data_IF_268297982289
#
_entry.id   IF_268297982289
#
_cell.length_a   1.000
_cell.length_b   1.000
_cell.length_c   1.000
_cell.angle_alpha   90.00
_cell.angle_beta   90.00
_cell.angle_gamma   90.00
#
_symmetry.space_group_name_H-M   'P 1'
#
loop_
_entity.id
_entity.type
_entity.pdbx_description
1 polymer ?
#
# COMPACT_ATOMS: atom_id res chain seq x y z
N UNK A 1 -41.85 8.75 72.96
CA UNK A 1 -42.69 9.09 72.47
C UNK A 1 -41.93 9.90 71.33
N UNK A 2 -41.92 9.50 69.79
CA UNK A 2 -42.40 9.85 68.71
C UNK A 2 -42.03 8.79 67.28
N UNK A 3 -43.28 8.85 66.93
CA UNK A 3 -43.68 8.07 65.72
C UNK A 3 -43.15 8.56 64.43
N UNK A 4 -42.10 8.33 63.73
CA UNK A 4 -42.21 8.26 62.60
C UNK A 4 -42.22 7.89 61.64
N UNK A 5 -43.57 8.07 60.74
CA UNK A 5 -44.78 7.28 59.73
C UNK A 5 -43.26 7.36 58.53
N UNK A 6 -42.83 6.09 58.44
CA UNK A 6 -41.94 5.75 57.00
C UNK A 6 -43.15 6.00 55.63
N UNK A 7 -43.62 6.39 55.17
CA UNK A 7 -44.40 6.24 53.61
C UNK A 7 -43.51 5.78 52.52
N UNK A 8 -43.51 4.38 52.90
CA UNK A 8 -43.35 3.27 51.14
C UNK A 8 -44.09 3.91 49.93
N UNK A 9 -43.41 4.07 48.91
CA UNK A 9 -44.00 4.83 47.82
C UNK A 9 -43.45 3.44 46.93
N UNK A 10 -44.71 3.05 46.77
CA UNK A 10 -44.96 1.72 46.19
C UNK A 10 -44.55 1.98 44.59
N UNK A 11 -43.29 2.46 44.02
CA UNK A 11 -43.52 2.01 42.69
C UNK A 11 -44.38 1.03 41.74
N UNK A 12 -45.40 1.64 40.97
CA UNK A 12 -46.04 0.82 40.35
C UNK A 12 -45.57 0.58 38.80
N UNK A 13 -44.95 -0.67 38.64
CA UNK A 13 -44.06 -0.83 37.55
C UNK A 13 -45.15 -0.75 36.49
N UNK A 14 -45.15 0.19 35.28
CA UNK A 14 -45.65 -0.13 34.80
C UNK A 14 -45.35 -0.53 33.06
N UNK A 15 -45.88 -2.06 33.10
CA UNK A 15 -46.11 -3.08 32.03
C UNK A 15 -46.31 -2.59 31.13
N UNK A 16 -45.22 -2.23 30.23
CA UNK A 16 -45.71 -1.24 28.46
C UNK A 16 -46.38 -2.85 27.77
N UNK A 17 -47.16 -2.86 27.26
CA UNK A 17 -47.94 -3.77 26.24
C UNK A 17 -46.95 -2.99 25.17
N UNK A 18 -46.34 -4.13 24.42
CA UNK A 18 -45.67 -3.92 23.23
C UNK A 18 -46.73 -3.62 22.00
N UNK A 19 -46.94 -2.89 21.54
CA UNK A 19 -48.00 -2.66 20.22
C UNK A 19 -47.57 -3.18 19.29
N UNK A 20 -48.44 -3.80 17.97
CA UNK A 20 -48.12 -3.93 16.61
C UNK A 20 -47.29 -2.63 15.57
N UNK A 21 -47.28 -2.07 16.37
CA UNK A 21 -46.55 -0.55 15.78
C UNK A 21 -45.17 -0.53 16.53
N UNK A 22 -44.89 -0.88 17.37
CA UNK A 22 -43.32 -0.73 17.83
C UNK A 22 -43.11 -1.90 17.32
N UNK A 23 -43.54 -2.89 17.06
CA UNK A 23 -42.88 -4.35 16.03
C UNK A 23 -42.54 -3.68 14.49
N UNK A 24 -43.76 -3.04 13.93
CA UNK A 24 -43.10 -2.32 12.63
C UNK A 24 -42.33 -1.22 12.70
N UNK A 25 -41.95 -0.51 13.44
CA UNK A 25 -40.97 0.31 14.05
C UNK A 25 -39.80 0.19 14.28
N UNK A 26 -39.59 -1.52 14.94
CA UNK A 26 -38.17 -2.28 14.98
C UNK A 26 -37.70 -2.75 13.71
N UNK A 27 -38.33 -3.39 12.83
CA UNK A 27 -38.58 -3.82 11.56
C UNK A 27 -37.87 -3.25 10.79
N UNK A 28 -38.50 -1.38 10.35
CA UNK A 28 -38.16 -0.40 10.08
C UNK A 28 -36.42 -0.24 10.35
N UNK A 29 -35.97 0.25 11.24
CA UNK A 29 -35.30 0.41 11.90
C UNK A 29 -34.05 -0.52 11.43
N UNK A 30 -34.59 -2.10 11.67
CA UNK A 30 -33.72 -3.33 11.44
C UNK A 30 -33.07 -2.85 9.68
N UNK A 31 -34.24 -2.75 9.15
CA UNK A 31 -33.92 -2.56 7.49
C UNK A 31 -33.39 -1.33 6.99
N UNK A 32 -33.51 -0.05 7.70
CA UNK A 32 -31.96 0.96 7.68
C UNK A 32 -30.89 0.90 7.77
N UNK A 33 -31.36 0.02 8.53
CA UNK A 33 -29.51 -0.21 9.15
C UNK A 33 -28.80 -1.46 8.47
N UNK A 34 -29.40 -2.67 7.70
CA UNK A 34 -29.22 -3.60 7.03
C UNK A 34 -28.93 -2.60 5.43
N UNK A 35 -29.14 -1.84 5.02
CA UNK A 35 -29.05 -1.23 3.87
C UNK A 35 -28.08 -0.14 4.18
N UNK A 36 -27.70 0.72 5.43
CA UNK A 36 -27.07 1.21 5.74
C UNK A 36 -25.12 0.47 5.58
N UNK A 37 -25.40 -0.69 6.48
CA UNK A 37 -24.07 -2.21 6.19
C UNK A 37 -24.26 -2.17 4.55
N UNK A 38 -25.36 -2.38 3.84
CA UNK A 38 -25.16 -3.00 2.47
C UNK A 38 -24.56 -2.05 2.11
N UNK A 39 -24.46 -0.31 2.24
CA UNK A 39 -23.93 0.50 1.49
C UNK A 39 -22.59 0.50 1.72
N UNK A 40 -22.15 0.69 2.92
CA UNK A 40 -20.39 0.59 3.08
C UNK A 40 -20.35 -0.17 2.77
N UNK A 41 -20.68 -1.74 2.85
CA UNK A 41 -20.10 -2.69 1.77
C UNK A 41 -19.56 -2.38 0.98
N UNK A 42 -20.81 -2.02 -0.23
CA UNK A 42 -20.54 -1.94 -1.10
C UNK A 42 -19.75 -0.73 -2.01
N UNK A 43 -19.53 0.22 -1.00
CA UNK A 43 -18.70 1.30 -1.38
C UNK A 43 -17.49 1.53 -1.06
N UNK A 44 -17.02 1.25 0.09
CA UNK A 44 -15.83 0.68 0.50
C UNK A 44 -14.58 0.13 0.06
N UNK A 45 -15.28 -1.03 -0.85
CA UNK A 45 -14.58 -2.46 -1.12
C UNK A 45 -13.87 -3.05 -0.26
N UNK A 46 -15.17 -3.82 0.90
CA UNK A 46 -14.08 -4.19 1.91
C UNK A 46 -13.58 -5.62 1.75
N UNK A 47 -13.51 -6.03 0.81
CA UNK A 47 -12.95 -7.28 0.40
C UNK A 47 -11.36 -6.84 0.40
N UNK A 48 -11.36 -5.98 0.60
CA UNK A 48 -9.60 -5.58 1.00
C UNK A 48 -9.42 -6.11 2.62
N UNK A 49 -10.37 -5.88 3.28
CA UNK A 49 -10.56 -6.10 4.69
C UNK A 49 -10.26 -7.28 5.13
N UNK A 50 -10.84 -8.58 4.44
CA UNK A 50 -10.92 -9.65 4.34
C UNK A 50 -9.87 -10.53 3.97
N UNK A 51 -9.56 -10.11 3.29
CA UNK A 51 -8.05 -10.44 2.47
C UNK A 51 -6.96 -10.59 3.04
N UNK A 52 -6.60 -11.94 3.76
CA UNK A 52 -5.33 -11.75 4.13
C UNK A 52 -4.13 -11.53 3.02
N UNK A 53 -3.75 -10.37 3.24
CA UNK A 53 -3.06 -10.35 2.61
C UNK A 53 -1.67 -10.68 3.39
N UNK A 54 -0.77 -11.76 2.72
CA UNK A 54 0.47 -12.43 3.04
C UNK A 54 1.06 -11.44 2.77
N UNK A 55 1.85 -10.48 3.90
CA UNK A 55 3.22 -9.62 3.26
C UNK A 55 4.24 -10.84 2.95
N UNK A 56 4.89 -11.28 2.20
CA UNK A 56 5.61 -11.66 1.74
C UNK A 56 7.28 -10.56 1.76
N UNK A 57 8.21 -11.49 1.95
CA UNK A 57 9.47 -11.07 1.81
C UNK A 57 9.78 -10.77 0.10
N UNK A 58 9.72 -9.46 -0.19
CA UNK A 58 10.02 -9.76 -1.62
C UNK A 58 11.21 -8.75 -2.04
N UNK A 59 11.95 -9.29 -2.94
CA UNK A 59 12.95 -8.57 -3.30
C UNK A 59 13.05 -8.59 -5.08
N UNK A 60 13.14 -7.26 -5.70
CA UNK A 60 13.03 -7.04 -6.72
C UNK A 60 13.77 -6.12 -7.67
N UNK A 61 14.63 -6.12 -8.83
CA UNK A 61 15.50 -5.56 -9.28
C UNK A 61 15.42 -4.50 -10.45
N UNK A 62 16.16 -3.26 -10.53
CA UNK A 62 15.75 -2.18 -11.32
C UNK A 62 16.76 -1.81 -11.79
N UNK A 63 17.12 -1.36 -13.04
CA UNK A 63 17.52 -0.60 -14.17
C UNK A 63 17.82 0.82 -13.82
N UNK A 64 18.81 1.90 -14.03
CA UNK A 64 18.19 2.88 -13.95
C UNK A 64 19.28 3.24 -14.74
N UNK A 65 18.93 4.12 -15.83
CA UNK A 65 19.51 4.17 -17.45
C UNK A 65 20.23 5.74 -17.20
N UNK A 66 21.52 5.52 -17.72
CA UNK A 66 22.59 6.98 -17.58
C UNK A 66 22.60 7.84 -16.84
N UNK A 67 22.42 6.90 -15.67
CA UNK A 67 23.11 7.87 -14.70
C UNK A 67 24.73 8.70 -13.84
N UNK A 68 24.43 9.56 -13.69
CA UNK A 68 25.83 10.03 -14.17
C UNK A 68 26.68 9.72 -12.93
N UNK A 69 27.98 9.62 -12.61
CA UNK A 69 29.03 8.75 -11.83
C UNK A 69 28.86 9.35 -10.78
N UNK A 70 28.91 10.60 -10.39
CA UNK A 70 28.78 10.84 -8.98
C UNK A 70 27.43 10.68 -8.13
N UNK A 71 26.18 10.27 -8.66
CA UNK A 71 24.95 9.70 -8.27
C UNK A 71 25.30 7.89 -7.92
N UNK A 72 26.09 7.08 -9.14
CA UNK A 72 26.50 5.65 -8.74
C UNK A 72 27.12 5.74 -7.62
N UNK A 73 27.84 6.61 -7.18
CA UNK A 73 28.50 6.40 -5.54
C UNK A 73 28.36 6.71 -4.69
N UNK A 74 26.76 7.19 -4.62
CA UNK A 74 25.67 7.65 -3.45
C UNK A 74 24.65 6.71 -3.13
N UNK A 75 24.76 5.61 -3.64
CA UNK A 75 24.03 4.43 -3.19
C UNK A 75 24.55 3.86 -2.87
N UNK A 76 24.11 3.71 -1.82
CA UNK A 76 24.54 2.82 -0.51
C UNK A 76 23.52 1.68 -0.17
N UNK A 77 23.89 0.59 0.62
CA UNK A 77 22.99 -0.33 1.02
C UNK A 77 22.60 0.04 2.02
N UNK A 78 21.36 -0.13 2.25
CA UNK A 78 20.46 0.18 3.17
C UNK A 78 20.00 1.75 3.17
N UNK A 79 19.84 1.98 2.00
CA UNK A 79 18.78 3.24 1.56
C UNK A 79 17.92 3.34 1.22
N UNK A 80 16.87 3.96 1.86
CA UNK A 80 15.33 3.96 1.84
C UNK A 80 14.85 4.52 0.41
N UNK A 81 14.09 3.83 -0.72
CA UNK A 81 14.22 4.44 -1.68
C UNK A 81 12.60 4.26 -1.60
N UNK A 82 12.07 5.50 -2.02
CA UNK A 82 10.77 5.90 -2.19
C UNK A 82 10.38 6.33 -3.54
N UNK A 83 8.86 5.80 -3.74
CA UNK A 83 8.48 6.43 -4.77
C UNK A 83 7.79 7.29 -5.22
N UNK A 84 8.40 8.59 -6.68
CA UNK A 84 8.11 9.95 -6.96
C UNK A 84 7.32 10.26 -6.95
N UNK A 85 6.12 9.54 -6.82
CA UNK A 85 4.98 10.32 -7.22
C UNK A 85 3.99 9.79 -5.98
N UNK A 86 3.79 8.70 -5.54
CA UNK A 86 3.10 8.78 -3.74
C UNK A 86 3.93 8.94 -2.94
N UNK A 87 5.31 9.01 -3.08
CA UNK A 87 5.86 9.03 -1.78
C UNK A 87 5.92 8.22 -0.92
N UNK A 88 5.38 6.84 -1.13
CA UNK A 88 5.49 6.15 -0.26
C UNK A 88 6.96 5.34 -0.29
N UNK A 89 7.20 4.62 0.47
CA UNK A 89 8.29 3.44 0.97
C UNK A 89 8.16 2.38 -0.49
N UNK A 90 9.58 2.28 -1.21
CA UNK A 90 9.32 1.24 -1.75
C UNK A 90 10.33 -0.14 -1.47
N UNK A 91 10.99 0.15 -0.90
CA UNK A 91 12.06 -0.70 -0.09
C UNK A 91 13.59 -0.25 0.17
N UNK A 92 14.36 -0.90 0.61
CA UNK A 92 15.66 -0.84 0.96
C UNK A 92 16.43 -1.43 0.41
N UNK A 93 17.87 -0.60 -0.51
CA UNK A 93 18.65 -1.16 -1.08
C UNK A 93 19.46 -2.11 -0.75
N UNK A 94 19.45 -3.00 -0.84
CA UNK A 94 20.02 -4.30 -0.51
C UNK A 94 21.79 -4.38 -1.41
N UNK A 95 21.42 -4.38 -2.76
CA UNK A 95 22.97 -3.97 -3.20
C UNK A 95 23.17 -3.62 -4.49
N UNK A 96 24.36 -2.87 -5.30
CA UNK A 96 23.94 -2.30 -6.47
C UNK A 96 25.15 -2.97 -7.21
N UNK A 97 24.69 -3.37 -8.26
CA UNK A 97 25.49 -5.03 -9.78
C UNK A 97 25.18 -4.17 -10.80
N UNK A 98 26.34 -4.83 -11.60
CA UNK A 98 26.15 -4.55 -12.81
C UNK A 98 26.48 -2.90 -12.90
N UNK A 99 26.76 -1.87 -13.21
CA UNK A 99 28.00 -0.66 -13.67
C UNK A 99 28.56 -1.06 -15.17
N UNK A 100 27.62 -0.78 -15.86
CA UNK A 100 28.24 -0.66 -17.25
C UNK A 100 27.46 1.05 -18.42
N UNK A 101 28.51 0.77 -19.12
CA UNK A 101 28.79 2.32 -19.66
C UNK A 101 27.71 2.34 -20.15
N UNK A 102 26.63 4.08 -20.50
CA UNK A 102 25.78 3.86 -20.80
C UNK A 102 25.80 4.19 -22.58
N UNK A 103 25.15 3.65 -23.17
CA UNK A 103 25.26 3.68 -24.90
C UNK A 103 24.44 4.39 -25.71
N UNK A 104 24.02 5.63 -26.29
CA UNK A 104 23.33 5.78 -26.65
C UNK A 104 23.58 5.81 -28.92
N UNK A 105 22.40 5.61 -29.53
CA UNK A 105 22.32 5.94 -30.74
C UNK A 105 22.90 7.44 -31.32
N UNK A 106 24.09 7.47 -31.75
CA UNK A 106 24.12 8.87 -32.15
C UNK A 106 24.68 8.14 -33.81
N UNK A 107 24.10 9.32 -34.91
CA UNK A 107 24.24 9.27 -36.38
C UNK A 107 24.64 7.85 -36.68
N UNK A 108 23.57 6.90 -36.27
CA UNK A 108 23.63 5.14 -36.79
C UNK A 108 24.30 4.38 -36.26
N UNK A 109 25.35 4.83 -34.89
CA UNK A 109 25.97 4.14 -34.37
C UNK A 109 25.91 3.78 -33.10
N UNK A 110 26.46 2.78 -31.99
CA UNK A 110 26.31 3.00 -30.53
C UNK A 110 27.57 3.87 -30.09
N UNK A 111 27.52 4.73 -29.20
CA UNK A 111 27.96 5.75 -28.83
C UNK A 111 27.87 5.35 -27.32
N UNK A 112 29.28 5.01 -26.61
CA UNK A 112 29.50 5.07 -24.86
C UNK A 112 29.60 6.44 -24.44
N UNK A 113 28.91 6.55 -23.55
CA UNK A 113 29.04 8.42 -23.12
C UNK A 113 30.12 8.06 -21.80
N UNK A 114 30.97 8.68 -22.06
CA UNK A 114 31.90 8.62 -20.48
C UNK A 114 31.38 8.71 -19.32
N UNK A 115 30.92 9.52 -18.83
CA UNK A 115 30.43 9.95 -17.22
C UNK A 115 29.59 9.25 -17.09
N UNK A 116 28.38 7.77 -18.16
CA UNK A 116 27.21 8.32 -17.81
C UNK A 116 27.32 6.18 -17.58
N UNK A 117 26.74 5.89 -16.90
CA UNK A 117 25.81 4.05 -16.41
C UNK A 117 24.72 3.80 -16.99
N UNK A 118 24.71 2.42 -16.68
CA UNK A 118 23.32 2.01 -16.37
C UNK A 118 23.77 1.11 -15.22
N UNK A 119 23.33 1.00 -14.15
CA UNK A 119 23.50 0.16 -12.80
C UNK A 119 22.06 -0.15 -12.36
N UNK A 120 22.38 -1.81 -11.73
CA UNK A 120 21.01 -2.32 -11.57
C UNK A 120 21.37 -2.60 -9.71
N UNK A 121 20.01 -2.17 -9.42
CA UNK A 121 20.01 -1.69 -8.12
C UNK A 121 19.31 -2.86 -7.67
N UNK A 122 19.55 -4.03 -6.56
CA UNK A 122 18.10 -4.81 -5.52
C UNK A 122 17.56 -4.17 -4.88
N UNK A 123 16.45 -4.14 -4.71
CA UNK A 123 15.59 -3.77 -3.56
C UNK A 123 14.75 -4.70 -2.45
N UNK A 124 14.90 -4.63 -1.66
CA UNK A 124 14.53 -5.41 -0.64
C UNK A 124 13.23 -5.02 0.56
N UNK A 125 12.07 -5.07 0.12
CA UNK A 125 10.71 -5.23 0.61
C UNK A 125 9.83 -6.17 1.33
N UNK A 126 8.66 -5.39 1.56
CA UNK A 126 7.81 -6.64 1.98
C UNK A 126 6.73 -6.16 0.60
N UNK A 127 5.90 -7.26 0.06
CA UNK A 127 4.85 -6.96 -0.72
C UNK A 127 3.85 -7.73 -0.98
N UNK A 128 2.85 -7.16 -1.10
CA UNK A 128 1.59 -7.46 -1.00
C UNK A 128 1.16 -8.55 -2.34
N UNK A 129 0.47 -9.82 -2.42
CA UNK A 129 0.08 -10.03 -3.69
C UNK A 129 -1.25 -10.21 -3.64
N UNK A 130 -1.61 -9.53 -4.98
CA UNK A 130 -3.15 -9.93 -4.85
C UNK A 130 -3.32 -10.37 -6.62
N UNK A 131 -4.54 -11.50 -6.26
CA UNK A 131 -4.56 -12.26 -8.01
C UNK A 131 -5.11 -11.38 -8.96
N UNK A 132 -4.65 -11.46 -10.06
CA UNK A 132 -4.96 -10.40 -11.22
C UNK A 132 -4.65 -9.02 -11.26
N UNK A 133 -3.62 -8.52 -10.07
CA UNK A 133 -3.35 -7.71 -10.46
C UNK A 133 -1.58 -7.94 -9.95
N UNK A 134 -1.21 -8.57 -8.98
CA UNK A 134 0.11 -9.13 -9.06
C UNK A 134 0.79 -8.33 -7.86
N UNK A 135 2.11 -8.80 -7.58
CA UNK A 135 2.82 -7.67 -6.39
C UNK A 135 2.51 -6.11 -6.44
N UNK A 136 2.55 -5.96 -5.29
CA UNK A 136 2.15 -4.28 -5.23
C UNK A 136 2.85 -4.23 -3.46
N UNK A 137 4.22 -2.95 -3.58
CA UNK A 137 4.52 -2.36 -2.24
C UNK A 137 3.96 -1.07 -2.29
N UNK A 138 3.47 -1.06 -0.88
CA UNK A 138 2.65 0.38 -0.62
C UNK A 138 1.42 1.00 -1.74
N UNK A 139 0.85 0.09 -2.20
CA UNK A 139 0.05 0.42 -3.35
C UNK A 139 0.45 0.52 -4.28
N UNK A 140 2.31 0.56 -4.77
CA UNK A 140 2.41 0.60 -5.95
C UNK A 140 2.82 -0.82 -6.88
N UNK A 141 2.34 -1.06 -7.98
CA UNK A 141 2.86 -2.42 -8.36
C UNK A 141 3.93 -2.45 -8.87
N UNK A 142 4.76 -3.58 -8.43
CA UNK A 142 6.17 -3.94 -9.08
C UNK A 142 5.73 -4.87 -10.12
N UNK A 143 6.17 -5.12 -11.14
CA UNK A 143 6.39 -6.13 -12.52
C UNK A 143 7.49 -6.14 -13.40
N UNK A 144 7.73 -6.68 -13.81
CA UNK A 144 9.09 -6.78 -15.08
C UNK A 144 8.32 -5.86 -16.30
N UNK A 145 9.02 -4.72 -16.65
CA UNK A 145 8.85 -3.80 -17.34
C UNK A 145 8.08 -2.65 -17.09
N UNK A 146 7.45 -2.54 -15.98
CA UNK A 146 7.21 -1.75 -15.33
C UNK A 146 8.21 -0.25 -14.94
N UNK A 147 8.16 0.63 -15.16
CA UNK A 147 8.30 2.36 -15.34
C UNK A 147 8.22 2.56 -14.12
N UNK A 148 9.53 2.92 -13.25
CA UNK A 148 9.02 3.39 -11.47
C UNK A 148 9.75 5.02 -10.90
N UNK A 149 9.25 5.92 -11.09
CA UNK A 149 9.82 7.18 -10.54
C UNK A 149 10.73 7.08 -9.09
N UNK A 150 11.69 6.59 -8.63
CA UNK A 150 12.20 6.73 -7.71
C UNK A 150 13.15 7.47 -7.26
N UNK A 151 12.75 7.90 -5.57
CA UNK A 151 13.80 8.59 -5.12
C UNK A 151 15.14 7.78 -4.30
N UNK A 152 15.80 8.12 -4.27
CA UNK A 152 16.73 7.82 -3.53
C UNK A 152 17.60 9.33 -2.17
N UNK A 153 18.23 8.77 -1.35
CA UNK A 153 18.06 9.92 -0.81
C UNK A 153 19.02 11.61 -0.68
N UNK A 154 20.06 11.14 -1.67
CA UNK A 154 20.55 12.11 -2.84
C UNK A 154 19.98 12.81 -4.18
N UNK A 155 19.35 11.58 -4.82
CA UNK A 155 19.03 12.28 -6.00
C UNK A 155 17.33 11.33 -6.38
N UNK A 156 16.94 11.35 -7.70
CA UNK A 156 15.87 10.96 -8.36
C UNK A 156 15.96 10.37 -9.80
N UNK A 157 15.82 9.32 -9.49
CA UNK A 157 16.29 8.91 -11.41
C UNK A 157 14.25 7.66 -11.74
N UNK A 158 14.60 7.59 -13.31
CA UNK A 158 13.38 7.06 -13.40
C UNK A 158 13.86 5.22 -13.85
N UNK A 159 13.78 4.19 -13.28
CA UNK A 159 13.96 2.98 -12.76
C UNK A 159 13.26 2.06 -13.92
N UNK A 160 13.42 1.28 -14.25
CA UNK A 160 12.89 0.13 -14.95
C UNK A 160 13.16 -0.93 -14.21
N UNK A 161 12.04 -1.90 -13.87
CA UNK A 161 12.23 -3.03 -13.49
C UNK A 161 12.40 -4.27 -14.34
N UNK A 162 13.63 -5.06 -13.73
CA UNK A 162 13.91 -5.98 -14.47
C UNK A 162 13.84 -7.71 -14.27
N UNK A 163 14.00 -7.67 -13.01
CA UNK A 163 13.68 -8.67 -12.10
C UNK A 163 13.07 -8.74 -10.63
N UNK A 164 12.50 -9.67 -10.38
CA UNK A 164 12.03 -9.91 -8.91
C UNK A 164 11.60 -11.15 -8.87
N UNK A 165 11.44 -11.32 -7.12
CA UNK A 165 11.36 -12.66 -7.20
C UNK A 165 9.66 -13.21 -7.08
N UNK A 166 9.23 -13.49 -7.91
CA UNK A 166 8.00 -13.32 -8.37
C UNK A 166 7.60 -15.13 -8.27
N UNK A 167 6.69 -15.34 -7.82
CA UNK A 167 6.23 -16.55 -7.57
C UNK A 167 4.74 -17.27 -7.95
#
# INVERSE_FOLDING_TARGET
MNNTNGSTINQKKIKRKFNIVDFLVLILIVAIIGLAVYAVIYWTNIKSLWATNTMDDFQYAVELRGVDQEFVDKINNGDTVIDGVSKNQLGTVDRVDKIEKYTSFNNGALVEHPDKFNITVYISTTAEYEEGVGYTVNGRRIAVGEIIEMRFPEFASVAYCVAGNFN
#
